data_IF_447486252100
#
_entry.id   IF_447486252100
#
_cell.length_a   1.000
_cell.length_b   1.000
_cell.length_c   1.000
_cell.angle_alpha   90.00
_cell.angle_beta   90.00
_cell.angle_gamma   90.00
#
_symmetry.space_group_name_H-M   'P 1'
#
loop_
_entity.id
_entity.type
_entity.pdbx_description
1 polymer ?
#
# COMPACT_ATOMS: atom_id res chain seq x y z
N UNK A 1 -13.33 9.66 19.40
CA UNK A 1 -13.25 8.79 18.28
C UNK A 1 -12.58 8.94 16.89
N UNK A 2 -11.73 7.74 16.84
CA UNK A 2 -11.35 7.09 16.21
C UNK A 2 -11.67 7.25 14.64
N UNK A 3 -11.34 7.76 13.60
CA UNK A 3 -12.02 8.02 12.03
C UNK A 3 -10.74 7.20 11.19
N UNK A 4 -11.26 6.67 10.32
CA UNK A 4 -10.36 6.19 9.52
C UNK A 4 -10.63 6.98 8.38
N UNK A 5 -9.49 6.89 7.61
CA UNK A 5 -10.11 8.01 6.12
C UNK A 5 -11.18 7.37 5.49
N UNK A 6 -12.15 7.70 4.68
CA UNK A 6 -13.06 7.27 4.06
C UNK A 6 -12.43 8.13 2.81
N UNK A 7 -13.12 7.25 1.50
CA UNK A 7 -13.42 7.94 0.30
C UNK A 7 -14.04 9.54 0.55
N UNK A 8 -12.95 10.42 0.36
CA UNK A 8 -13.38 11.51 0.50
C UNK A 8 -12.24 12.65 1.74
N UNK A 9 -11.82 11.74 2.15
CA UNK A 9 -11.24 12.24 3.29
C UNK A 9 -9.80 12.49 3.22
N UNK A 10 -9.58 13.48 3.88
CA UNK A 10 -7.59 13.53 3.83
C UNK A 10 -7.27 12.55 4.27
N UNK A 11 -6.29 12.22 3.28
CA UNK A 11 -5.06 11.15 3.64
C UNK A 11 -3.97 11.22 4.68
N UNK A 12 -3.96 10.92 5.77
CA UNK A 12 -3.34 11.44 6.85
C UNK A 12 -1.76 11.45 6.07
N UNK A 13 -1.02 12.77 6.42
CA UNK A 13 0.58 12.55 5.83
C UNK A 13 1.39 11.63 7.35
N UNK A 14 2.31 11.17 6.31
CA UNK A 14 3.67 10.01 7.02
C UNK A 14 4.66 10.07 6.64
N UNK A 15 6.20 10.05 7.09
CA UNK A 15 6.98 9.75 6.51
C UNK A 15 7.72 8.38 7.07
N UNK A 16 7.93 7.21 6.05
CA UNK A 16 8.55 6.14 6.49
C UNK A 16 9.83 5.89 6.03
N UNK A 17 10.60 4.88 6.43
CA UNK A 17 12.33 4.73 5.82
C UNK A 17 11.42 3.61 5.39
N UNK A 18 11.93 2.95 3.95
CA UNK A 18 11.89 2.06 3.37
C UNK A 18 13.09 1.33 2.08
N UNK A 19 13.19 0.62 1.54
CA UNK A 19 13.53 -0.29 0.17
C UNK A 19 14.27 0.83 -0.36
N UNK A 20 13.63 2.13 -0.94
CA UNK A 20 13.78 2.54 -1.78
C UNK A 20 14.53 4.04 -1.20
N UNK A 21 14.73 3.73 0.26
CA UNK A 21 14.96 5.82 1.03
C UNK A 21 13.84 6.27 1.71
N UNK A 22 13.75 7.16 2.57
CA UNK A 22 12.89 7.73 3.35
C UNK A 22 11.38 7.89 2.06
N UNK A 23 10.00 8.07 2.39
CA UNK A 23 9.49 8.33 1.92
C UNK A 23 8.33 9.16 2.26
N UNK A 24 7.60 9.83 2.23
CA UNK A 24 6.65 11.02 2.68
C UNK A 24 6.00 11.12 1.60
N UNK A 25 4.83 11.01 2.29
CA UNK A 25 3.36 11.07 0.79
C UNK A 25 3.28 12.16 1.16
N UNK A 26 3.17 13.78 1.84
CA UNK A 26 2.73 14.85 1.10
C UNK A 26 4.27 15.41 0.04
N UNK A 27 5.24 14.75 -0.21
CA UNK A 27 5.98 15.03 -1.45
C UNK A 27 5.54 14.43 -2.75
N UNK A 28 4.40 13.80 -2.89
CA UNK A 28 4.00 12.86 -3.83
C UNK A 28 2.61 14.01 -4.32
N UNK A 29 2.52 15.31 -3.57
CA UNK A 29 1.43 15.53 -4.19
C UNK A 29 1.37 16.30 -5.79
N UNK A 30 0.69 16.00 -6.78
CA UNK A 30 0.28 16.16 -7.83
C UNK A 30 0.44 14.86 -8.94
N UNK A 31 0.64 13.72 -7.87
CA UNK A 31 0.96 12.32 -8.27
C UNK A 31 -0.29 11.45 -7.20
N UNK A 32 -1.08 10.14 -8.14
CA UNK A 32 -1.88 9.56 -7.12
C UNK A 32 -0.40 8.41 -6.76
N UNK A 33 -1.39 7.45 -5.49
CA UNK A 33 -0.16 7.45 -4.93
C UNK A 33 -1.20 5.50 -4.39
N UNK A 34 -0.63 4.44 -4.31
CA UNK A 34 -1.63 3.47 -4.35
C UNK A 34 -0.88 2.50 -2.66
N UNK A 35 -1.50 2.73 -1.57
CA UNK A 35 -0.69 2.40 -0.38
C UNK A 35 -1.08 0.93 -0.28
N UNK A 36 -0.38 -0.21 -0.25
CA UNK A 36 -0.65 -1.30 -0.11
C UNK A 36 -0.51 -1.99 1.54
N UNK A 37 -1.49 -1.56 2.23
CA UNK A 37 -0.80 -2.41 3.17
C UNK A 37 -1.39 -3.82 3.57
N UNK A 38 -0.26 -4.46 3.99
CA UNK A 38 0.17 -5.59 4.39
C UNK A 38 0.44 -6.57 5.40
N UNK A 39 -0.30 -8.05 5.68
CA UNK A 39 0.40 -8.05 7.41
C UNK A 39 1.44 -8.42 7.80
N UNK A 40 2.30 -8.84 6.92
CA UNK A 40 4.06 -9.15 7.15
C UNK A 40 4.52 -9.83 5.65
N UNK A 41 5.91 -9.78 5.49
CA UNK A 41 7.24 -10.13 4.99
C UNK A 41 6.87 -11.74 5.03
N UNK A 42 6.78 -12.30 3.93
CA UNK A 42 7.37 -14.20 4.06
C UNK A 42 6.23 -14.34 4.40
N UNK A 43 4.82 -14.14 4.41
CA UNK A 43 3.96 -14.96 4.85
C UNK A 43 3.25 -14.85 3.23
N UNK A 44 2.50 -16.05 3.39
CA UNK A 44 2.46 -16.89 2.09
C UNK A 44 1.68 -15.91 0.75
N UNK A 45 -0.03 -15.56 1.31
CA UNK A 45 -0.74 -14.11 0.69
C UNK A 45 -0.11 -13.55 0.18
N UNK A 46 0.62 -13.18 1.22
CA UNK A 46 1.90 -11.24 1.20
C UNK A 46 2.81 -11.76 -0.08
N UNK A 47 3.87 -12.77 0.06
CA UNK A 47 4.69 -13.41 -1.19
C UNK A 47 3.40 -13.78 -2.38
N UNK A 48 2.70 -14.14 -2.58
CA UNK A 48 1.97 -14.14 -4.05
C UNK A 48 1.74 -13.14 -4.42
N UNK A 49 1.38 -12.09 -3.09
CA UNK A 49 0.81 -10.71 -3.46
C UNK A 49 1.96 -10.08 -4.52
N UNK A 50 3.01 -9.73 -3.99
CA UNK A 50 4.15 -9.50 -4.27
C UNK A 50 4.59 -9.76 -5.44
N UNK A 51 4.69 -11.03 -5.71
CA UNK A 51 5.09 -12.31 -6.55
C UNK A 51 4.45 -11.76 -7.53
N UNK A 52 3.10 -11.51 -8.17
CA UNK A 52 1.94 -11.00 -8.67
C UNK A 52 2.70 -10.12 -9.53
N UNK A 53 2.93 -8.77 -8.57
CA UNK A 53 3.47 -7.41 -8.98
C UNK A 53 4.75 -7.80 -9.81
N UNK A 54 5.46 -8.55 -9.22
CA UNK A 54 6.79 -8.53 -9.87
C UNK A 54 6.66 -9.26 -11.41
N UNK A 55 5.78 -10.48 -11.41
CA UNK A 55 5.51 -11.09 -12.74
C UNK A 55 5.08 -10.15 -13.61
N UNK A 56 4.27 -9.34 -12.89
CA UNK A 56 3.32 -8.28 -13.83
C UNK A 56 4.03 -6.75 -14.04
N UNK A 57 5.16 -7.01 -13.87
CA UNK A 57 5.76 -5.40 -13.58
C UNK A 57 5.50 -4.28 -14.55
N UNK A 58 5.72 -4.72 -16.09
CA UNK A 58 5.01 -4.13 -17.01
C UNK A 58 4.09 -3.32 -17.49
N UNK A 59 2.75 -4.21 -17.03
CA UNK A 59 1.78 -3.47 -16.64
C UNK A 59 1.49 -2.92 -15.51
N UNK A 60 2.28 -3.24 -14.22
CA UNK A 60 2.35 -2.19 -13.10
C UNK A 60 3.40 -0.79 -13.43
N UNK A 61 3.87 -1.06 -14.13
CA UNK A 61 4.61 0.35 -14.07
C UNK A 61 3.83 1.21 -15.25
N UNK A 62 2.77 0.64 -16.00
CA UNK A 62 2.08 1.48 -16.77
C UNK A 62 1.03 2.12 -15.69
N UNK A 63 0.85 2.10 -14.60
CA UNK A 63 -0.27 2.38 -13.77
C UNK A 63 -0.15 3.87 -13.38
N UNK A 64 -0.71 5.01 -13.67
CA UNK A 64 -0.71 6.22 -13.36
C UNK A 64 -0.60 6.51 -11.93
N UNK A 65 0.28 5.56 -11.30
CA UNK A 65 0.32 5.76 -9.79
C UNK A 65 1.86 5.49 -9.42
N UNK A 66 2.08 6.13 -8.08
CA UNK A 66 3.35 5.46 -7.20
C UNK A 66 2.96 4.51 -6.40
N UNK A 67 3.34 3.41 -6.55
CA UNK A 67 2.71 1.86 -5.43
C UNK A 67 3.61 1.73 -4.86
N UNK A 68 3.37 1.62 -3.30
CA UNK A 68 4.45 1.30 -2.30
C UNK A 68 3.71 0.51 -1.49
N UNK A 69 4.07 -0.63 -0.37
CA UNK A 69 3.95 -1.42 0.29
C UNK A 69 3.66 -1.04 1.49
N UNK A 70 3.71 -1.49 2.73
CA UNK A 70 3.81 -0.87 3.73
C UNK A 70 3.24 -2.05 5.05
N UNK A 71 4.02 -2.20 5.89
CA UNK A 71 4.12 -3.40 7.03
C UNK A 71 4.67 -3.19 8.10
N UNK A 72 4.66 -3.48 9.21
CA UNK A 72 5.35 -3.03 10.28
C UNK A 72 6.71 -4.04 10.43
N UNK A 73 7.04 -4.69 9.71
CA UNK A 73 8.21 -5.05 9.67
C UNK A 73 9.43 -3.80 9.32
N UNK A 74 10.78 -4.58 10.31
CA UNK A 74 11.74 -3.74 9.49
C UNK A 74 12.71 -3.47 8.13
N UNK A 75 13.20 -2.40 8.14
CA UNK A 75 13.54 -2.31 6.85
C UNK A 75 14.09 -3.35 6.40
N UNK A 76 15.27 -3.93 7.19
CA UNK A 76 16.21 -4.91 6.87
C UNK A 76 15.22 -6.38 6.77
N UNK A 77 14.11 -6.28 7.11
CA UNK A 77 13.04 -7.83 6.99
C UNK A 77 12.50 -7.24 5.23
N UNK A 78 12.23 -5.94 5.38
CA UNK A 78 11.72 -5.43 3.56
C UNK A 78 13.14 -5.70 2.61
N UNK A 79 14.08 -5.58 3.08
CA UNK A 79 15.17 -5.73 1.92
C UNK A 79 15.35 -7.28 1.77
N UNK A 80 15.19 -7.80 2.73
CA UNK A 80 15.63 -9.34 2.40
C UNK A 80 14.33 -10.03 1.87
N UNK A 81 13.08 -9.76 1.45
CA UNK A 81 11.71 -10.04 1.36
C UNK A 81 12.19 -9.56 0.08
N UNK A 82 12.41 -8.26 -0.47
CA UNK A 82 12.56 -8.05 -1.88
C UNK A 82 14.22 -8.74 -2.33
N UNK A 83 14.65 -8.63 -1.96
CA UNK A 83 16.14 -9.75 -2.25
C UNK A 83 15.81 -10.66 -2.62
N UNK A 84 14.99 -11.35 -2.03
CA UNK A 84 14.49 -13.09 -2.38
C UNK A 84 13.90 -13.20 -3.26
N UNK A 85 12.78 -12.31 -3.53
CA UNK A 85 11.85 -12.71 -4.33
C UNK A 85 11.82 -11.63 -5.11
N UNK A 86 12.99 -10.71 -5.49
CA UNK A 86 13.05 -9.92 -6.99
C UNK A 86 12.01 -9.07 -7.05
N UNK A 87 11.47 -8.77 -6.10
CA UNK A 87 10.38 -7.51 -6.09
C UNK A 87 10.57 -6.33 -6.16
N UNK A 88 9.94 -5.45 -7.28
CA UNK A 88 10.05 -4.16 -7.45
C UNK A 88 9.38 -2.89 -7.05
N UNK A 89 8.12 -3.17 -6.27
CA UNK A 89 7.52 -2.36 -5.32
C UNK A 89 8.31 -1.85 -3.89
N UNK A 90 8.57 -0.76 -3.74
CA UNK A 90 9.38 0.04 -2.44
C UNK A 90 8.19 -0.97 -1.67
N UNK A 91 9.09 -1.09 -0.05
CA UNK A 91 8.42 -1.33 0.72
C UNK A 91 8.47 -0.64 1.90
N UNK A 92 7.61 -0.28 2.76
CA UNK A 92 7.74 1.08 3.98
C UNK A 92 7.89 0.05 5.08
N UNK A 93 8.45 0.73 6.38
CA UNK A 93 9.04 -0.07 7.72
C UNK A 93 8.14 0.77 8.08
N UNK A 94 6.53 0.30 8.84
CA UNK A 94 5.93 1.21 9.60
C UNK A 94 5.91 0.29 11.17
N UNK A 95 7.09 0.21 11.73
CA UNK A 95 7.44 0.18 13.33
C UNK A 95 6.01 0.36 14.42
N UNK A 96 5.70 -0.63 14.58
CA UNK A 96 4.81 -0.59 15.67
C UNK A 96 3.37 0.01 14.74
N UNK A 97 3.16 0.26 13.89
CA UNK A 97 1.80 0.18 12.75
C UNK A 97 0.92 1.46 13.81
N UNK A 98 1.74 2.10 13.63
CA UNK A 98 1.41 3.80 13.25
C UNK A 98 0.54 4.51 12.07
N UNK A 99 1.32 4.26 11.28
CA UNK A 99 0.59 4.83 9.62
C UNK A 99 -0.34 3.89 9.68
N UNK A 100 -0.52 2.21 9.83
CA UNK A 100 -1.57 1.42 9.48
C UNK A 100 -3.09 1.83 10.31
N UNK A 101 -2.58 2.03 11.81
CA UNK A 101 -3.75 2.22 12.82
C UNK A 101 -4.47 4.13 12.45
N UNK A 102 -3.25 5.08 11.55
CA UNK A 102 -3.77 6.06 10.91
C UNK A 102 -4.95 5.75 10.01
N UNK A 103 -4.31 5.06 9.12
CA UNK A 103 -5.60 4.44 7.89
C UNK A 103 -6.60 4.01 8.15
N UNK A 104 -6.71 2.88 9.89
CA UNK A 104 -7.86 2.24 9.52
C UNK A 104 -7.64 0.70 9.14
N UNK A 105 -5.74 0.56 9.01
CA UNK A 105 -5.66 -0.93 8.53
C UNK A 105 -5.20 -1.59 9.63
N UNK A 106 -5.18 -1.80 10.98
CA UNK A 106 -4.65 -2.09 11.85
C UNK A 106 -5.43 -2.74 12.50
N UNK A 107 -5.31 -4.42 12.98
CA UNK A 107 -6.38 -4.76 13.81
C UNK A 107 -5.48 -6.00 14.96
N UNK A 108 -6.02 -5.51 16.32
CA UNK A 108 -5.33 -5.71 17.87
C UNK A 108 -4.44 -7.24 17.54
N UNK A 109 -4.67 -7.87 17.56
CA UNK A 109 -4.06 -9.41 17.10
C UNK A 109 -3.43 -9.12 16.36
N UNK A 110 -3.87 -9.17 15.04
CA UNK A 110 -2.85 -9.37 13.63
C UNK A 110 -1.92 -8.48 13.13
N UNK A 111 -2.35 -7.23 13.75
CA UNK A 111 -1.37 -6.12 13.16
C UNK A 111 -2.14 -5.24 12.17
N UNK A 112 -1.13 -5.49 11.29
CA UNK A 112 -1.65 -4.54 10.03
C UNK A 112 -2.33 -5.69 8.94
N UNK A 113 -3.54 -4.89 8.52
CA UNK A 113 -4.49 -5.40 7.78
C UNK A 113 -4.39 -5.01 6.47
N UNK A 114 -4.59 -6.23 5.34
CA UNK A 114 -4.54 -5.66 4.22
C UNK A 114 -5.51 -5.09 3.94
N UNK A 115 -5.07 -4.39 3.04
CA UNK A 115 -5.85 -2.71 2.36
C UNK A 115 -5.16 -2.60 1.52
N UNK A 116 -6.56 -1.59 0.50
CA UNK A 116 -5.55 -1.13 -1.07
C UNK A 116 -5.98 0.21 -0.63
N UNK A 117 -5.76 1.26 -0.57
CA UNK A 117 -5.51 2.50 -0.63
C UNK A 117 -5.20 3.77 -1.76
N UNK A 118 -5.94 4.20 -2.47
CA UNK A 118 -5.61 5.23 -3.51
C UNK A 118 -5.74 6.74 -2.80
N UNK A 119 -4.48 7.20 -3.16
CA UNK A 119 -5.10 8.90 -2.46
C UNK A 119 -4.60 9.67 -4.00
N UNK A 120 -5.65 10.63 -4.21
CA UNK A 120 -5.15 11.76 -5.39
C UNK A 120 -4.41 12.47 -5.37
N UNK A 121 -4.26 13.01 -6.13
CA UNK A 121 -3.18 14.45 -6.65
C UNK A 121 -3.81 15.62 -5.15
N UNK A 122 -4.39 15.57 -4.86
CA UNK A 122 -4.73 16.91 -3.85
C UNK A 122 -4.50 16.04 -2.38
N UNK A 123 -4.15 14.93 -1.90
CA UNK A 123 -3.88 14.12 -0.77
C UNK A 123 -5.19 13.95 -0.07
N UNK A 124 -6.33 13.26 -1.00
CA UNK A 124 -7.89 13.11 -0.40
C UNK A 124 -7.89 11.32 -0.72
N UNK A 125 -8.17 10.62 -0.14
CA UNK A 125 -8.12 9.33 -0.30
C UNK A 125 -9.49 9.15 -1.59
N UNK A 126 -9.19 8.50 -2.59
CA UNK A 126 -9.99 8.16 -3.26
C UNK A 126 -11.02 7.17 -4.27
N UNK A 127 -9.80 6.17 -3.46
CA UNK A 127 -10.59 4.85 -3.07
C UNK A 127 -9.99 4.18 -1.92
N UNK A 128 -10.91 2.84 -1.75
CA UNK A 128 -10.53 1.84 -0.24
C UNK A 128 -10.87 0.71 -0.90
N UNK A 129 -10.65 -0.36 -0.66
CA UNK A 129 -10.61 -1.74 -0.31
C UNK A 129 -10.07 -1.97 0.28
N UNK A 130 -10.32 -2.98 1.80
CA UNK A 130 -10.40 -3.60 3.06
C UNK A 130 -10.42 -5.44 2.65
N UNK A 131 -9.41 -6.15 2.46
CA UNK A 131 -9.66 -7.82 2.89
C UNK A 131 -9.97 -7.89 4.22
N UNK A 132 -11.16 -8.53 4.07
CA UNK A 132 -11.66 -8.64 5.41
C UNK A 132 -11.10 -10.29 6.28
N UNK A 133 -10.83 -11.02 5.27
CA UNK A 133 -10.05 -12.23 5.71
C UNK A 133 -8.70 -12.28 5.32
N UNK A 134 -7.81 -11.34 4.65
CA UNK A 134 -6.50 -11.39 4.76
C UNK A 134 -6.39 -12.19 3.74
N UNK A 135 -6.94 -13.50 2.93
CA UNK A 135 -6.46 -14.28 1.82
C UNK A 135 -6.36 -13.94 0.98
N UNK A 136 -6.59 -12.64 0.14
CA UNK A 136 -6.99 -12.16 -0.70
C UNK A 136 -6.25 -10.84 -0.81
N UNK A 137 -6.03 -10.36 -1.96
CA UNK A 137 -4.77 -9.12 -2.39
C UNK A 137 -6.03 -8.67 -4.04
N UNK A 138 -5.62 -7.23 -3.93
CA UNK A 138 -5.88 -6.51 -5.42
C UNK A 138 -4.85 -6.80 -6.40
N UNK A 139 -5.44 -7.46 -7.45
CA UNK A 139 -3.86 -7.82 -8.76
C UNK A 139 -3.92 -6.51 -8.97
N UNK A 140 -2.93 -6.88 -10.41
CA UNK A 140 -2.42 -5.52 -10.85
C UNK A 140 -3.52 -4.82 -11.80
N UNK A 141 -4.19 -5.70 -12.60
CA UNK A 141 -5.94 -5.48 -12.91
C UNK A 141 -6.86 -4.81 -12.09
N UNK A 142 -6.83 -5.60 -11.06
CA UNK A 142 -7.83 -5.02 -10.00
C UNK A 142 -7.22 -2.96 -9.62
N UNK A 143 -6.09 -3.02 -9.56
CA UNK A 143 -5.42 -1.50 -9.31
C UNK A 143 -5.91 -0.46 -10.16
N UNK A 144 -5.50 -1.59 -11.14
CA UNK A 144 -6.19 -0.39 -12.62
C UNK A 144 -6.90 0.30 -12.92
N UNK A 145 -8.17 -1.14 -12.73
CA UNK A 145 -9.64 -0.84 -12.64
C UNK A 145 -10.24 0.18 -11.44
N UNK A 146 -9.71 0.17 -10.25
CA UNK A 146 -9.69 1.14 -9.36
C UNK A 146 -9.37 2.35 -9.73
N UNK A 147 -7.87 2.77 -10.17
CA UNK A 147 -8.19 3.76 -10.74
C UNK A 147 -8.82 4.22 -11.76
N UNK A 148 -8.74 3.63 -12.68
CA UNK A 148 -9.75 4.09 -13.45
C UNK A 148 -11.55 4.09 -13.34
N UNK A 149 -11.72 3.98 -12.30
CA UNK A 149 -13.30 4.23 -11.83
C UNK A 149 -13.34 5.42 -11.13
N UNK A 150 -11.70 5.96 -10.76
CA UNK A 150 -11.73 7.26 -9.74
C UNK A 150 -11.45 8.10 -10.30
N UNK A 151 -10.72 7.44 -11.63
CA UNK A 151 -10.31 8.60 -12.80
C UNK A 151 -12.12 9.41 -13.27
N UNK A 152 -12.39 8.55 -13.69
CA UNK A 152 -13.92 8.56 -14.74
C UNK A 152 -15.35 9.05 -13.79
N UNK A 153 -14.60 9.31 -11.94
CA UNK A 153 -15.54 10.25 -11.88
C UNK A 153 -15.76 11.40 -11.17
N UNK A 154 -14.51 12.10 -11.56
CA UNK A 154 -13.45 13.13 -11.69
C UNK A 154 -14.62 14.35 -12.60
#
# INVERSE_FOLDING_TARGET
>A
MAKHPNVGDPAPDFELEGTSGSFKLSDHRGERVILLFYPGDNTPVCTRQFCSYRDNSEALGQLDATVVGISSQSVDSHESFKAEHGLNVPLLADGGGKVAKAYGAHAPVVGTKRAAIIVDEDGFVSYRHDHLLGLDFQTVDDLREALDSVSASA
#
